data_IF_394294503344
#
_entry.id   IF_394294503344
#
_cell.length_a   1.000
_cell.length_b   1.000
_cell.length_c   1.000
_cell.angle_alpha   90.00
_cell.angle_beta   90.00
_cell.angle_gamma   90.00
#
_symmetry.space_group_name_H-M   'P 1'
#
loop_
_entity.id
_entity.type
_entity.pdbx_description
1 polymer ?
#
# COMPACT_ATOMS: atom_id res chain seq x y z
N UNK A 1 20.20 -6.96 -5.08
CA UNK A 1 19.19 -6.70 -5.98
C UNK A 1 18.06 -6.60 -4.89
N UNK A 2 17.14 -5.23 -4.79
CA UNK A 2 15.91 -4.80 -4.01
C UNK A 2 14.61 -5.77 -4.84
N UNK A 3 13.50 -6.04 -4.26
CA UNK A 3 12.56 -6.65 -4.58
C UNK A 3 12.09 -5.54 -5.56
N UNK A 4 12.21 -3.85 -5.49
CA UNK A 4 11.74 -3.19 -6.56
C UNK A 4 12.63 -3.01 -7.81
N UNK A 5 13.84 -3.55 -7.75
CA UNK A 5 14.80 -3.77 -8.92
C UNK A 5 14.41 -4.46 -9.90
N UNK A 6 14.26 -6.19 -9.44
CA UNK A 6 13.26 -7.37 -9.73
C UNK A 6 12.15 -6.82 -10.84
N UNK A 7 11.54 -5.98 -10.11
CA UNK A 7 10.09 -5.80 -10.66
C UNK A 7 10.06 -5.15 -11.88
N UNK A 8 11.17 -3.82 -11.70
CA UNK A 8 11.39 -2.73 -12.43
C UNK A 8 11.42 -3.49 -14.19
N UNK A 9 12.55 -4.83 -13.95
CA UNK A 9 13.10 -5.34 -15.01
C UNK A 9 11.60 -5.82 -15.84
N UNK A 10 10.75 -6.66 -15.04
CA UNK A 10 9.68 -7.39 -15.42
C UNK A 10 8.12 -6.04 -15.57
N UNK A 11 8.36 -4.77 -15.50
CA UNK A 11 7.54 -3.96 -15.63
C UNK A 11 7.25 -4.17 -17.23
N UNK A 12 7.72 -4.59 -18.33
CA UNK A 12 7.68 -4.02 -19.69
C UNK A 12 6.90 -5.31 -19.89
N UNK A 13 6.38 -6.75 -18.98
CA UNK A 13 5.99 -8.15 -19.34
C UNK A 13 4.43 -7.36 -19.20
N UNK A 14 4.28 -6.35 -18.57
CA UNK A 14 2.64 -6.13 -18.03
C UNK A 14 2.32 -4.72 -18.69
N UNK A 15 2.60 -4.41 -20.12
CA UNK A 15 1.86 -3.15 -20.54
C UNK A 15 0.55 -2.73 -19.92
N UNK A 16 0.47 -1.24 -20.53
CA UNK A 16 -0.49 -0.76 -19.88
C UNK A 16 -2.02 -0.82 -20.38
N UNK A 17 -2.73 -1.60 -20.12
CA UNK A 17 -4.29 -1.63 -20.47
C UNK A 17 -5.21 -0.76 -20.57
N UNK A 18 -6.17 -0.82 -21.74
CA UNK A 18 -7.11 -0.06 -22.40
C UNK A 18 -8.35 0.43 -21.40
N UNK A 19 -9.77 0.78 -21.30
CA UNK A 19 -9.90 0.64 -19.77
C UNK A 19 -11.36 0.16 -20.40
N UNK A 20 -11.53 -0.30 -21.61
CA UNK A 20 -12.23 -1.39 -21.80
C UNK A 20 -11.98 -2.60 -21.34
N UNK A 21 -10.45 -3.26 -21.93
CA UNK A 21 -9.78 -4.12 -21.36
C UNK A 21 -9.83 -4.36 -19.47
N UNK A 22 -9.40 -3.24 -19.20
CA UNK A 22 -9.40 -2.96 -17.30
C UNK A 22 -11.19 -3.43 -16.76
N UNK A 23 -11.84 -2.84 -17.40
CA UNK A 23 -13.42 -3.18 -17.16
C UNK A 23 -13.45 -4.97 -17.49
N UNK A 24 -13.03 -5.65 -18.80
CA UNK A 24 -13.61 -6.99 -19.28
C UNK A 24 -12.67 -7.59 -18.21
N UNK A 25 -11.43 -7.19 -17.43
CA UNK A 25 -10.59 -8.13 -16.50
C UNK A 25 -11.51 -8.24 -15.44
N UNK A 26 -11.60 -6.41 -14.96
CA UNK A 26 -12.70 -6.94 -13.18
C UNK A 26 -13.89 -7.28 -13.51
N UNK A 27 -14.72 -7.26 -14.53
CA UNK A 27 -15.57 -8.11 -14.42
C UNK A 27 -15.54 -9.41 -14.36
N UNK A 28 -14.47 -9.91 -14.91
CA UNK A 28 -14.58 -11.30 -15.02
C UNK A 28 -13.69 -11.58 -13.27
N UNK A 29 -12.82 -10.64 -13.00
CA UNK A 29 -12.41 -11.12 -11.43
C UNK A 29 -13.43 -11.17 -10.59
N UNK A 30 -14.24 -10.23 -10.92
CA UNK A 30 -15.57 -10.56 -10.15
C UNK A 30 -16.25 -11.44 -9.57
N UNK A 31 -16.39 -12.06 -10.84
CA UNK A 31 -17.09 -13.34 -11.07
C UNK A 31 -16.06 -14.60 -10.32
N UNK A 32 -14.87 -14.79 -9.87
CA UNK A 32 -14.14 -15.29 -8.96
C UNK A 32 -12.83 -15.91 -9.72
N UNK A 33 -13.18 -15.78 -10.91
CA UNK A 33 -11.85 -15.88 -12.05
C UNK A 33 -10.17 -15.88 -11.28
N UNK A 34 -9.20 -16.27 -11.12
CA UNK A 34 -8.47 -15.94 -10.45
C UNK A 34 -7.08 -15.87 -11.22
N UNK A 35 -7.00 -15.80 -11.77
CA UNK A 35 -6.32 -15.99 -13.55
C UNK A 35 -6.34 -14.58 -13.71
N UNK A 36 -7.58 -13.54 -13.99
CA UNK A 36 -7.69 -12.27 -14.10
C UNK A 36 -7.81 -11.30 -13.13
N UNK A 37 -7.72 -11.64 -11.75
CA UNK A 37 -7.52 -11.03 -10.75
C UNK A 37 -5.98 -10.99 -10.56
N UNK A 38 -5.35 -11.91 -10.43
CA UNK A 38 -3.38 -12.30 -10.56
C UNK A 38 -3.03 -10.90 -11.85
N UNK A 39 -3.61 -11.17 -13.04
CA UNK A 39 -3.34 -10.61 -13.93
C UNK A 39 -3.28 -8.84 -13.92
N UNK A 40 -5.00 -8.42 -13.14
CA UNK A 40 -5.17 -7.33 -12.65
C UNK A 40 -4.50 -6.62 -12.14
N UNK A 41 -4.02 -7.11 -10.83
CA UNK A 41 -2.72 -6.58 -10.40
C UNK A 41 -1.58 -6.68 -10.48
N UNK A 42 -0.70 -7.72 -11.56
CA UNK A 42 0.30 -7.37 -12.02
C UNK A 42 0.54 -6.24 -12.74
N UNK A 43 -0.69 -5.85 -13.72
CA UNK A 43 -1.08 -4.60 -14.50
C UNK A 43 -0.80 -3.49 -13.59
N UNK A 44 -1.20 -3.39 -12.32
CA UNK A 44 -1.30 -2.29 -11.33
C UNK A 44 0.06 -2.79 -10.34
N UNK A 45 0.68 -3.43 -9.86
CA UNK A 45 2.43 -3.16 -9.29
C UNK A 45 3.10 -2.04 -9.85
N UNK A 46 3.29 -1.57 -11.25
CA UNK A 46 3.95 -0.68 -11.36
C UNK A 46 3.43 0.84 -11.43
N UNK A 47 1.84 0.40 -11.13
CA UNK A 47 1.39 1.69 -10.31
C UNK A 47 1.82 2.23 -8.42
N UNK A 48 1.65 0.62 -7.95
CA UNK A 48 2.09 1.15 -6.75
C UNK A 48 3.11 1.33 -6.30
N UNK A 49 4.15 0.34 -7.06
CA UNK A 49 5.43 1.02 -6.84
C UNK A 49 5.69 2.52 -7.34
N UNK A 50 5.21 3.03 -8.41
CA UNK A 50 5.21 4.32 -8.29
C UNK A 50 4.75 5.22 -7.41
N UNK A 51 3.93 5.03 -6.17
CA UNK A 51 2.81 5.37 -5.01
C UNK A 51 4.28 5.57 -4.12
N UNK A 52 4.17 4.61 -3.65
CA UNK A 52 5.25 4.53 -2.46
C UNK A 52 6.72 5.10 -2.99
N UNK A 53 7.10 5.13 -4.09
CA UNK A 53 8.40 5.90 -4.25
C UNK A 53 8.20 7.37 -4.80
N UNK A 54 7.17 7.88 -4.53
CA UNK A 54 6.78 9.18 -4.58
C UNK A 54 6.47 9.62 -3.42
N UNK A 55 5.78 8.86 -2.66
CA UNK A 55 5.29 9.34 -0.92
C UNK A 55 6.09 9.16 0.28
N UNK A 56 7.41 8.44 -0.25
CA UNK A 56 8.40 7.78 1.04
C UNK A 56 9.52 8.96 0.71
N UNK A 57 10.33 8.91 1.41
CA UNK A 57 11.94 9.17 2.15
C UNK A 57 12.45 8.14 1.06
N UNK A 58 13.74 8.08 0.43
CA UNK A 58 14.32 6.95 -0.21
C UNK A 58 14.82 6.07 1.39
N UNK A 59 15.30 6.80 2.08
CA UNK A 59 15.93 5.83 3.39
C UNK A 59 14.50 5.50 4.08
N UNK A 60 13.59 5.72 3.48
CA UNK A 60 12.32 4.37 4.45
C UNK A 60 11.63 3.38 3.30
N UNK A 61 11.78 3.88 2.02
CA UNK A 61 12.06 2.42 1.41
C UNK A 61 12.87 1.84 1.64
N UNK A 62 14.06 1.91 1.70
CA UNK A 62 15.18 0.94 1.81
C UNK A 62 14.86 0.13 3.19
N UNK A 63 14.25 0.97 4.21
CA UNK A 63 13.83 -0.22 5.27
C UNK A 63 12.54 -0.63 5.78
N UNK A 64 11.54 0.28 4.67
CA UNK A 64 9.97 -0.46 5.22
C UNK A 64 9.06 -0.79 3.68
N UNK A 65 10.05 -0.33 2.25
CA UNK A 65 9.21 -0.47 1.30
C UNK A 65 8.99 -1.78 1.21
N UNK A 66 9.50 -3.14 1.20
CA UNK A 66 9.30 -4.42 1.08
C UNK A 66 7.61 -5.11 1.68
N UNK A 67 7.19 -4.07 3.08
CA UNK A 67 6.26 -4.50 3.71
C UNK A 67 5.02 -3.50 3.00
N UNK A 68 5.56 -2.37 3.30
CA UNK A 68 4.11 -1.33 2.35
C UNK A 68 3.81 -2.09 0.95
N UNK A 69 4.65 -2.80 0.46
CA UNK A 69 4.59 -2.99 -1.18
C UNK A 69 3.87 -4.43 -0.60
N UNK A 70 4.36 -5.16 -0.09
CA UNK A 70 3.55 -6.77 0.15
C UNK A 70 1.69 -6.07 0.89
N UNK A 71 1.68 -5.67 1.80
CA UNK A 71 0.20 -5.21 2.40
C UNK A 71 -0.53 -4.25 1.15
N UNK A 72 0.07 -3.09 0.36
CA UNK A 72 -0.74 -2.29 -0.64
C UNK A 72 -0.91 -3.50 -1.52
N UNK A 73 -0.42 -4.35 -2.00
CA UNK A 73 -1.17 -5.74 -3.10
C UNK A 73 -2.06 -6.86 -2.35
N UNK A 74 -2.50 -7.17 -0.95
CA UNK A 74 -3.61 -7.23 -1.02
C UNK A 74 -4.71 -6.25 -0.86
N UNK A 75 -4.46 -4.76 -0.81
CA UNK A 75 -5.31 -3.39 -1.03
C UNK A 75 -5.59 -3.75 -2.14
N UNK A 76 -5.14 -4.27 -3.66
CA UNK A 76 -5.59 -4.22 -4.70
C UNK A 76 -6.36 -5.71 -5.23
N UNK A 77 -6.33 -6.26 -4.43
CA UNK A 77 -7.24 -7.40 -4.42
C UNK A 77 -8.48 -7.34 -3.82
N UNK A 78 -8.29 -6.54 -2.60
CA UNK A 78 -10.32 -6.09 -1.84
C UNK A 78 -10.66 -5.54 -3.23
N UNK A 79 -9.76 -4.18 -3.42
CA UNK A 79 -10.26 -3.12 -4.43
C UNK A 79 -10.91 -3.83 -5.53
N UNK A 80 -10.40 -4.75 -6.30
CA UNK A 80 -10.82 -5.11 -7.39
C UNK A 80 -12.79 -5.98 -7.24
N UNK A 81 -12.19 -6.46 -6.08
CA UNK A 81 -13.80 -7.17 -5.78
C UNK A 81 -14.69 -5.78 -5.62
N UNK A 82 -13.94 -4.61 -4.68
CA UNK A 82 -15.45 -4.02 -4.14
C UNK A 82 -15.14 -2.71 -5.46
N UNK A 83 -14.47 -2.73 -6.66
CA UNK A 83 -14.60 -2.05 -7.56
C UNK A 83 -16.05 -1.93 -8.48
N UNK A 84 -16.70 -0.46 -8.68
CA UNK A 84 -17.91 -0.22 -9.14
C UNK A 84 -18.05 -0.17 -10.68
N UNK A 85 -18.70 -0.77 -11.11
CA UNK A 85 -18.33 -1.42 -12.78
C UNK A 85 -19.52 0.28 -13.71
N UNK A 86 -20.34 -0.24 -12.70
CA UNK A 86 -21.28 0.78 -13.08
C UNK A 86 -21.85 2.11 -12.23
N UNK A 87 -20.35 2.91 -11.66
CA UNK A 87 -20.17 4.11 -11.44
C UNK A 87 -20.56 4.72 -12.21
N UNK A 88 -21.74 6.07 -12.01
CA UNK A 88 -22.71 6.87 -12.50
C UNK A 88 -22.23 8.21 -11.47
N UNK A 89 -22.19 9.67 -12.36
CA UNK A 89 -21.70 10.75 -11.61
C UNK A 89 -23.16 11.04 -11.13
N UNK A 90 -22.68 12.22 -10.18
CA UNK A 90 -23.74 13.22 -10.02
C UNK A 90 -25.07 13.49 -10.38
N UNK A 91 -24.98 13.80 -11.84
CA UNK A 91 -25.96 13.89 -13.03
C UNK A 91 -26.52 12.46 -13.04
N UNK A 92 -25.68 10.80 -12.77
CA UNK A 92 -26.55 9.98 -13.68
C UNK A 92 -25.94 9.41 -14.51
N UNK A 93 -25.04 9.96 -15.17
CA UNK A 93 -24.21 9.94 -16.26
C UNK A 93 -23.09 8.55 -15.90
N UNK A 94 -23.59 7.79 -17.29
CA UNK A 94 -22.35 6.76 -16.93
C UNK A 94 -20.72 7.50 -17.21
N UNK A 95 -20.18 6.81 -15.89
CA UNK A 95 -18.89 7.41 -16.32
C UNK A 95 -17.24 6.41 -15.35
N UNK A 96 -16.92 5.70 -16.66
CA UNK A 96 -15.71 4.81 -16.45
C UNK A 96 -14.48 5.54 -15.96
N UNK A 97 -14.24 5.10 -14.41
CA UNK A 97 -13.65 5.77 -14.28
C UNK A 97 -12.28 4.41 -13.74
N UNK A 98 -11.19 4.76 -14.07
CA UNK A 98 -9.76 4.05 -14.27
C UNK A 98 -9.44 3.24 -12.90
N UNK A 99 -9.12 1.87 -12.85
CA UNK A 99 -9.14 1.51 -11.60
C UNK A 99 -7.75 1.91 -10.96
N UNK A 100 -6.54 2.54 -11.30
CA UNK A 100 -5.79 3.56 -10.74
C UNK A 100 -6.36 4.32 -9.91
N UNK A 101 -7.02 5.17 -10.80
CA UNK A 101 -7.78 6.38 -10.26
C UNK A 101 -8.69 6.14 -9.16
N UNK A 102 -9.85 4.62 -9.35
CA UNK A 102 -9.67 4.40 -7.78
C UNK A 102 -9.47 4.15 -6.59
N UNK A 103 -8.36 3.54 -7.08
CA UNK A 103 -7.56 3.19 -5.57
C UNK A 103 -6.40 4.13 -5.25
N UNK A 104 -5.93 5.40 -5.74
CA UNK A 104 -4.75 5.99 -5.29
C UNK A 104 -4.80 6.52 -4.39
N UNK A 105 -6.13 7.04 -3.52
CA UNK A 105 -6.20 8.25 -2.53
C UNK A 105 -5.64 6.63 -1.52
N UNK A 106 -6.48 5.32 -1.27
CA UNK A 106 -6.55 4.49 -0.30
C UNK A 106 -5.17 3.67 -0.82
N UNK A 107 -4.30 3.88 -1.46
CA UNK A 107 -2.78 3.62 -1.09
C UNK A 107 -2.07 4.51 -0.71
N UNK A 108 -2.06 6.12 -1.21
CA UNK A 108 -1.30 6.96 -0.35
C UNK A 108 -1.71 7.27 1.01
N UNK A 109 -2.96 7.15 1.35
CA UNK A 109 -3.30 6.76 2.87
C UNK A 109 -2.72 5.56 3.68
N UNK A 110 -2.48 4.72 2.99
CA UNK A 110 -2.06 3.24 3.75
C UNK A 110 -0.28 3.62 3.41
N UNK A 111 0.12 4.08 2.91
CA UNK A 111 1.69 4.40 2.62
C UNK A 111 1.73 5.30 3.64
N UNK A 112 1.10 6.52 4.02
CA UNK A 112 1.76 7.43 4.79
C UNK A 112 1.07 6.51 6.22
N UNK A 113 0.15 5.82 6.57
CA UNK A 113 -0.60 5.41 7.86
C UNK A 113 0.81 4.29 8.36
N UNK A 114 1.11 3.30 7.53
CA UNK A 114 2.02 2.59 7.89
C UNK A 114 3.64 3.21 8.01
N UNK A 115 3.97 4.02 7.26
CA UNK A 115 5.44 4.99 7.60
C UNK A 115 5.03 5.55 9.20
N UNK A 116 3.79 6.39 9.40
CA UNK A 116 3.66 7.00 10.72
C UNK A 116 4.01 5.94 11.72
N UNK A 117 3.63 4.63 11.66
CA UNK A 117 3.52 3.60 12.60
C UNK A 117 4.54 2.76 13.07
N UNK A 118 5.29 2.96 11.87
CA UNK A 118 6.50 2.45 11.77
C UNK A 118 7.51 3.40 12.42
N UNK A 119 7.42 4.51 12.31
CA UNK A 119 8.25 5.99 12.74
C UNK A 119 8.02 5.77 14.44
N UNK A 120 6.47 5.49 14.77
CA UNK A 120 5.99 5.43 16.16
C UNK A 120 6.92 4.15 17.13
N UNK A 121 7.08 3.31 16.52
CA UNK A 121 7.66 2.09 16.76
C UNK A 121 9.05 2.13 17.48
N UNK A 122 9.75 2.87 16.29
CA UNK A 122 11.67 3.31 16.26
C UNK A 122 11.57 4.09 17.47
N UNK A 123 10.60 5.02 18.02
CA UNK A 123 10.44 6.27 18.71
C UNK A 123 10.46 5.45 19.91
N UNK A 124 9.45 4.47 20.35
CA UNK A 124 9.31 4.12 21.67
C UNK A 124 10.34 2.99 21.51
N UNK A 125 11.18 2.41 20.68
CA UNK A 125 12.46 1.72 20.94
C UNK A 125 13.90 2.40 21.03
N UNK A 126 13.48 3.63 20.59
CA UNK A 126 15.07 5.16 21.26
C UNK A 126 14.80 4.86 22.53
N UNK A 127 13.41 5.46 23.37
CA UNK A 127 13.52 5.67 24.76
C UNK A 127 13.82 4.75 25.35
N UNK A 128 14.60 4.63 26.36
CA UNK A 128 14.92 3.45 27.17
C UNK A 128 14.00 4.14 28.26
N UNK A 129 13.11 3.38 28.78
CA UNK A 129 12.87 3.75 30.11
C UNK A 129 13.24 4.00 31.42
N UNK A 130 14.48 4.81 31.25
CA UNK A 130 15.07 5.58 32.73
C UNK A 130 14.37 5.62 34.11
N UNK A 131 12.79 6.89 33.69
CA UNK A 131 12.18 6.72 34.32
C UNK A 131 11.81 5.54 35.20
N UNK A 132 11.88 4.82 35.12
CA UNK A 132 11.55 3.77 36.24
C UNK A 132 12.20 3.07 36.72
N UNK A 133 13.66 3.91 36.74
CA UNK A 133 14.78 2.82 37.83
C UNK A 133 14.97 3.86 39.08
N UNK A 134 14.74 5.21 39.47
CA UNK A 134 14.59 6.53 40.02
C UNK A 134 13.54 6.54 41.10
N UNK A 135 12.86 5.66 41.18
CA UNK A 135 11.85 5.69 42.41
C UNK A 135 11.94 4.49 43.66
N UNK A 136 13.28 3.87 43.62
CA UNK A 136 13.34 2.98 44.95
C UNK A 136 14.40 3.48 45.88
N UNK A 137 15.04 4.14 46.01
CA UNK A 137 16.50 4.86 46.77
C UNK A 137 16.29 6.01 47.86
N UNK A 138 15.73 5.95 48.26
CA UNK A 138 15.78 6.86 49.84
C UNK A 138 14.81 7.26 50.73
N UNK A 139 14.65 5.76 51.71
CA UNK A 139 15.32 6.22 52.96
C UNK A 139 15.37 5.02 53.85
N UNK A 140 17.12 5.44 53.51
CA UNK A 140 17.80 5.02 54.97
C UNK A 140 17.89 6.37 56.00
N UNK A 141 16.86 5.76 57.15
CA UNK A 141 16.85 6.02 58.06
C UNK A 141 18.48 5.47 59.24
N UNK A 142 18.86 6.39 59.36
CA UNK A 142 20.50 6.53 60.45
C UNK A 142 18.99 6.77 61.50
N UNK A 143 20.48 5.56 62.39
CA UNK A 143 19.94 5.52 64.05
C UNK A 143 20.80 6.44 64.44
#
# INVERSE_FOLDING_TARGET
MSLFEKFYQNIPRYPKISIIEERRLIAKAKKGYPREIDELVLRHIGFVIYRIHKKTFPSYIERFGEDIFSEAIFILYDKIKNYNLRYKDKHGEFKPVRFSSYIWKRIDGFILDSLKAELERESRHSTPDWERYDSGKCNVQVS
#
